data_IF_297634837808
#
_entry.id   IF_297634837808
#
_cell.length_a   1.000
_cell.length_b   1.000
_cell.length_c   1.000
_cell.angle_alpha   90.00
_cell.angle_beta   90.00
_cell.angle_gamma   90.00
#
_symmetry.space_group_name_H-M   'P 1'
#
loop_
_entity.id
_entity.type
_entity.pdbx_description
1 polymer ?
#
# COMPACT_ATOMS: atom_id res chain seq x y z
N UNK A 1 -4.38 -13.63 15.24
CA UNK A 1 -3.15 -13.23 15.14
C UNK A 1 -3.23 -12.33 13.67
N UNK A 2 -3.27 -11.19 13.36
CA UNK A 2 -2.73 -10.53 11.91
C UNK A 2 -1.47 -10.68 11.26
N UNK A 3 -2.04 -10.93 10.74
CA UNK A 3 -0.57 -10.70 9.52
C UNK A 3 -0.02 -9.29 9.09
N UNK A 4 1.29 -9.25 9.06
CA UNK A 4 2.05 -7.95 8.98
C UNK A 4 3.17 -8.41 8.31
N UNK A 5 3.78 -7.41 7.00
CA UNK A 5 4.96 -6.91 6.38
C UNK A 5 5.51 -5.78 7.10
N UNK A 6 6.26 -5.79 8.21
CA UNK A 6 7.02 -4.45 8.88
C UNK A 6 7.81 -4.51 7.84
N UNK A 7 8.71 -5.11 7.07
CA UNK A 7 9.90 -4.60 5.63
C UNK A 7 9.44 -4.12 4.46
N UNK A 8 8.03 -4.06 4.39
CA UNK A 8 7.70 -3.47 3.08
C UNK A 8 7.31 -1.61 3.26
N UNK A 9 7.73 -1.21 1.67
CA UNK A 9 7.68 0.26 1.69
C UNK A 9 6.23 0.90 2.54
N UNK A 10 5.31 -0.03 1.64
CA UNK A 10 3.91 0.38 2.72
C UNK A 10 3.20 0.29 4.29
N UNK A 11 4.15 -0.20 4.71
CA UNK A 11 4.16 -0.20 5.73
C UNK A 11 4.77 0.58 6.39
N UNK A 12 5.75 1.18 6.09
CA UNK A 12 6.56 2.19 6.25
C UNK A 12 5.73 3.39 6.17
N UNK A 13 5.10 3.62 5.23
CA UNK A 13 4.48 4.87 4.72
C UNK A 13 2.99 4.91 5.91
N UNK A 14 2.40 4.02 5.85
CA UNK A 14 1.14 3.45 6.95
C UNK A 14 1.90 4.16 8.42
N UNK A 15 2.84 3.74 8.84
CA UNK A 15 3.37 4.17 10.02
C UNK A 15 3.85 5.64 10.07
N UNK A 16 4.69 6.26 9.38
CA UNK A 16 4.14 7.81 8.69
C UNK A 16 3.25 8.17 9.07
N UNK A 17 1.75 7.75 8.66
CA UNK A 17 0.86 8.25 8.24
C UNK A 17 0.15 8.06 9.96
N UNK A 18 0.12 6.99 10.65
CA UNK A 18 -0.37 7.38 11.81
C UNK A 18 0.72 8.01 12.76
N UNK A 19 1.81 8.50 13.06
CA UNK A 19 2.51 9.28 13.25
C UNK A 19 2.06 10.69 13.48
N UNK A 20 1.77 11.31 11.90
CA UNK A 20 0.97 12.66 11.60
C UNK A 20 0.08 12.54 11.98
N UNK A 21 -1.03 11.52 12.13
CA UNK A 21 -2.25 11.58 12.56
C UNK A 21 -2.77 11.59 13.75
N UNK A 22 -1.75 10.67 14.27
CA UNK A 22 -2.31 9.91 16.12
C UNK A 22 -0.82 10.81 16.71
N UNK A 23 0.10 10.74 16.56
CA UNK A 23 1.63 10.64 16.90
C UNK A 23 2.14 9.77 17.93
N UNK A 24 3.64 9.81 17.97
CA UNK A 24 4.33 8.87 18.03
C UNK A 24 3.74 7.39 18.96
N UNK A 25 3.61 8.28 20.38
CA UNK A 25 2.73 7.81 21.36
C UNK A 25 1.65 6.22 20.81
N UNK A 26 1.20 6.51 19.96
CA UNK A 26 -0.18 6.23 19.52
C UNK A 26 0.00 4.82 18.55
N UNK A 27 1.43 5.40 17.51
CA UNK A 27 1.94 4.86 17.04
C UNK A 27 2.51 3.48 17.39
N UNK A 28 3.46 3.79 18.56
CA UNK A 28 4.35 3.06 18.42
C UNK A 28 3.48 2.12 19.64
N UNK A 29 2.17 2.57 20.37
CA UNK A 29 1.35 1.44 21.34
C UNK A 29 0.68 0.54 19.84
N UNK A 30 0.50 0.68 18.95
CA UNK A 30 0.02 0.17 17.69
C UNK A 30 1.06 -1.30 17.38
N UNK A 31 2.53 -0.42 17.06
CA UNK A 31 3.04 -1.40 16.41
C UNK A 31 3.49 -2.86 17.47
N UNK A 32 3.68 -2.11 18.93
CA UNK A 32 3.67 -2.92 19.71
C UNK A 32 2.65 -4.22 19.63
N UNK A 33 1.60 -3.77 19.62
CA UNK A 33 0.18 -4.89 19.87
C UNK A 33 -0.02 -5.66 18.23
N UNK A 34 0.94 -5.35 17.42
CA UNK A 34 1.16 -6.00 16.20
C UNK A 34 2.59 -6.61 16.71
N UNK A 35 3.27 -6.54 17.00
CA UNK A 35 4.50 -7.46 17.69
C UNK A 35 3.83 -8.67 18.48
N UNK A 36 3.29 -8.11 19.65
CA UNK A 36 2.69 -9.21 20.68
C UNK A 36 1.13 -10.15 19.95
N UNK A 37 0.80 -9.28 19.25
CA UNK A 37 -0.68 -10.25 18.66
C UNK A 37 -0.49 -10.59 17.21
N UNK A 38 0.56 -10.25 16.50
CA UNK A 38 0.77 -10.54 14.84
C UNK A 38 1.65 -11.62 14.51
N UNK A 39 1.50 -12.15 13.25
CA UNK A 39 2.72 -13.18 12.96
C UNK A 39 3.30 -12.38 11.66
N UNK A 40 4.24 -12.17 11.52
CA UNK A 40 5.56 -11.33 10.44
C UNK A 40 5.36 -12.16 9.57
N UNK A 41 5.42 -11.73 8.32
CA UNK A 41 5.56 -12.24 7.13
C UNK A 41 6.96 -11.08 6.03
N UNK A 42 7.76 -12.09 5.16
CA UNK A 42 8.45 -11.54 4.55
C UNK A 42 8.16 -10.56 3.01
N UNK A 43 6.48 -11.16 2.58
CA UNK A 43 6.18 -10.23 1.67
C UNK A 43 4.33 -10.23 1.61
N UNK A 44 3.49 -9.42 1.49
CA UNK A 44 2.21 -9.23 1.32
C UNK A 44 2.03 -10.18 0.97
N UNK A 45 2.12 -10.86 -0.66
CA UNK A 45 1.42 -11.93 -1.26
C UNK A 45 1.96 -13.65 -0.32
N UNK A 46 3.00 -13.41 0.59
CA UNK A 46 2.72 -14.73 1.58
C UNK A 46 1.96 -14.54 2.64
N UNK A 47 1.62 -13.54 3.07
CA UNK A 47 1.24 -13.08 4.06
C UNK A 47 -0.47 -13.22 3.38
N UNK A 48 -1.02 -12.68 2.77
CA UNK A 48 -2.42 -12.91 1.66
C UNK A 48 -2.57 -14.27 1.73
N UNK A 49 -1.48 -15.37 1.17
CA UNK A 49 -1.97 -16.55 1.18
C UNK A 49 -1.84 -17.21 2.58
N UNK A 50 -1.61 -16.94 3.49
CA UNK A 50 -1.45 -17.38 4.73
C UNK A 50 -3.01 -17.11 5.51
N UNK A 51 -3.62 -16.16 4.86
CA UNK A 51 -4.86 -16.03 5.19
C UNK A 51 -5.52 -16.79 4.46
N UNK A 52 -5.16 -16.74 3.08
CA UNK A 52 -6.07 -17.94 2.26
C UNK A 52 -5.93 -19.40 2.82
N UNK A 53 -4.70 -19.31 3.07
CA UNK A 53 -4.74 -21.58 3.96
C UNK A 53 -5.13 -21.36 5.61
N UNK A 54 -5.24 -20.47 5.93
CA UNK A 54 -6.52 -19.94 7.48
C UNK A 54 -5.55 -20.28 8.30
N UNK A 55 -4.17 -20.00 8.10
CA UNK A 55 -3.32 -19.94 9.39
C UNK A 55 -3.54 -18.65 9.82
N UNK A 56 -3.76 -17.59 9.28
CA UNK A 56 -4.04 -16.09 10.40
C UNK A 56 -5.75 -15.88 9.87
N UNK A 57 -6.30 -15.42 10.45
CA UNK A 57 -7.44 -14.56 10.27
C UNK A 57 -7.48 -13.14 8.88
N UNK A 58 -6.56 -12.97 9.27
CA UNK A 58 -6.36 -11.20 8.83
C UNK A 58 -5.04 -10.99 7.98
N UNK A 59 -4.44 -10.43 7.49
CA UNK A 59 -3.10 -9.68 7.17
C UNK A 59 -3.48 -8.51 6.46
N UNK A 60 -2.62 -7.70 6.97
CA UNK A 60 -2.39 -6.12 6.15
C UNK A 60 -1.49 -5.92 5.24
N UNK A 61 -2.05 -5.93 3.99
CA UNK A 61 -1.62 -6.05 2.34
C UNK A 61 -2.14 -4.75 1.78
N UNK A 62 -2.11 -4.32 0.48
CA UNK A 62 -2.51 -3.63 -0.43
C UNK A 62 -3.64 -4.44 -1.09
N UNK A 63 -4.24 -3.52 -1.94
CA UNK A 63 -5.18 -4.41 -2.10
C UNK A 63 -4.74 -5.16 -3.40
N UNK A 64 -3.87 -4.46 -4.46
CA UNK A 64 -3.98 -5.24 -5.39
C UNK A 64 -2.98 -6.55 -5.60
N UNK A 65 -2.99 -7.01 -4.40
CA UNK A 65 -1.87 -8.35 -3.95
C UNK A 65 -3.02 -9.34 -3.93
N UNK A 66 -4.16 -8.60 -3.50
CA UNK A 66 -5.45 -9.89 -3.90
C UNK A 66 -6.23 -9.49 -5.22
N UNK A 67 -6.34 -8.70 -5.76
CA UNK A 67 -6.78 -8.43 -7.35
C UNK A 67 -6.26 -9.39 -7.95
N UNK A 68 -4.90 -9.43 -7.94
CA UNK A 68 -3.85 -9.93 -8.85
C UNK A 68 -3.99 -11.69 -8.68
N UNK A 69 -4.28 -11.82 -6.99
CA UNK A 69 -4.31 -13.72 -6.80
C UNK A 69 -6.47 -13.96 -7.14
N UNK A 70 -7.16 -13.02 -7.29
CA UNK A 70 -8.45 -12.95 -7.73
C UNK A 70 -8.23 -13.14 -9.34
N UNK A 71 -7.90 -12.32 -10.02
CA UNK A 71 -7.06 -12.44 -11.42
C UNK A 71 -6.97 -14.06 -11.95
N UNK A 72 -6.06 -14.55 -11.30
CA UNK A 72 -5.24 -15.67 -11.41
C UNK A 72 -6.34 -16.61 -11.02
N UNK A 73 -6.75 -17.15 -9.83
CA UNK A 73 -7.89 -18.18 -9.44
C UNK A 73 -8.97 -18.19 -9.60
N UNK A 74 -9.54 -17.10 -9.81
CA UNK A 74 -10.99 -16.49 -9.92
C UNK A 74 -11.35 -16.02 -8.36
N UNK A 75 -12.36 -15.09 -8.20
CA UNK A 75 -12.46 -13.94 -6.87
C UNK A 75 -13.70 -15.48 -6.11
N UNK A 76 -14.23 -15.61 -6.79
CA UNK A 76 -15.32 -16.86 -6.67
C UNK A 76 -14.63 -18.19 -5.73
N UNK A 77 -13.35 -17.98 -5.90
CA UNK A 77 -12.53 -19.88 -5.51
C UNK A 77 -11.83 -19.17 -4.28
N UNK A 78 -11.22 -17.97 -3.96
CA UNK A 78 -11.39 -17.61 -3.04
C UNK A 78 -11.73 -17.23 -1.69
N UNK A 79 -10.52 -17.90 -0.57
CA UNK A 79 -11.70 -17.44 0.84
C UNK A 79 -11.28 -15.95 1.56
N UNK A 80 -10.79 -15.49 0.65
CA UNK A 80 -10.28 -14.12 1.31
C UNK A 80 -11.19 -13.28 0.70
N UNK A 81 -11.47 -12.33 1.24
CA UNK A 81 -11.67 -10.70 0.63
C UNK A 81 -11.41 -9.53 1.40
N UNK A 82 -11.08 -8.52 0.54
CA UNK A 82 -10.79 -7.41 0.71
C UNK A 82 -11.93 -6.91 2.22
N UNK A 83 -10.63 -6.10 2.91
CA UNK A 83 -11.37 -5.07 4.11
C UNK A 83 -10.74 -4.28 4.05
N UNK A 84 -11.68 -2.55 3.62
CA UNK A 84 -11.02 -1.71 3.14
C UNK A 84 -11.55 -0.63 4.87
N UNK A 85 -10.09 -0.15 5.65
CA UNK A 85 -10.74 0.84 6.59
C UNK A 85 -10.93 1.62 6.53
N UNK A 86 -11.97 2.33 7.05
CA UNK A 86 -12.42 3.78 6.31
C UNK A 86 -12.37 4.97 7.69
N UNK A 87 -13.15 6.24 7.39
CA UNK A 87 -13.12 6.85 8.23
C UNK A 87 -11.83 7.97 8.62
N UNK A 88 -10.77 8.33 7.80
CA UNK A 88 -9.80 9.07 7.88
C UNK A 88 -9.12 8.65 8.47
N UNK A 89 -8.80 7.04 8.70
CA UNK A 89 -7.90 6.23 10.05
C UNK A 89 -6.60 5.94 9.58
N UNK A 90 -5.20 6.29 10.08
CA UNK A 90 -4.03 5.67 9.22
C UNK A 90 -4.22 4.83 8.29
N UNK A 91 -4.70 3.36 8.86
CA UNK A 91 -4.81 2.17 7.98
C UNK A 91 -5.71 2.64 6.42
N UNK A 92 -6.78 3.52 6.40
CA UNK A 92 -7.26 3.93 4.82
C UNK A 92 -6.26 4.55 4.13
N UNK A 93 -5.33 4.63 4.65
CA UNK A 93 -4.29 5.69 3.39
C UNK A 93 -3.71 5.48 2.23
N UNK A 94 -3.91 6.29 1.09
CA UNK A 94 -4.11 6.07 -0.35
C UNK A 94 -2.46 6.48 0.02
N UNK A 95 -1.78 5.97 -1.20
CA UNK A 95 -0.51 6.37 -1.46
C UNK A 95 -0.08 5.98 -2.91
N UNK A 96 0.48 6.92 -3.86
CA UNK A 96 0.94 7.46 -5.07
C UNK A 96 2.08 6.65 -5.79
N UNK A 97 2.03 5.82 -6.20
CA UNK A 97 2.99 5.53 -7.11
C UNK A 97 3.88 6.75 -7.74
N UNK A 98 4.86 6.69 -8.22
CA UNK A 98 5.98 7.91 -8.72
C UNK A 98 6.58 7.47 -9.58
N UNK A 99 7.10 8.31 -10.45
CA UNK A 99 8.34 8.09 -11.69
C UNK A 99 9.14 9.23 -11.21
N UNK A 100 10.84 9.66 -11.45
CA UNK A 100 11.48 10.85 -11.50
C UNK A 100 12.41 10.49 -12.64
N UNK A 101 13.16 11.11 -12.53
CA UNK A 101 14.62 11.37 -14.07
C UNK A 101 15.54 11.70 -12.93
N UNK A 102 16.88 11.30 -12.76
CA UNK A 102 17.40 11.66 -12.03
C UNK A 102 18.90 12.42 -12.40
N UNK A 103 19.11 13.28 -11.45
CA UNK A 103 20.18 14.34 -11.99
C UNK A 103 21.39 14.07 -13.00
N UNK A 104 21.33 12.84 -12.46
CA UNK A 104 22.98 12.25 -13.37
C UNK A 104 22.52 11.53 -14.65
N UNK A 105 21.57 11.42 -15.59
CA UNK A 105 20.88 10.89 -16.23
C UNK A 105 21.59 11.72 -17.56
N UNK A 106 21.89 10.51 -18.33
CA UNK A 106 22.44 11.13 -19.69
C UNK A 106 21.17 11.49 -20.82
N UNK A 107 20.08 10.36 -20.40
CA UNK A 107 19.27 10.61 -21.39
C UNK A 107 17.80 11.08 -20.96
N UNK A 108 18.19 12.24 -20.45
CA UNK A 108 17.00 13.17 -20.10
C UNK A 108 16.00 13.32 -20.87
N UNK A 109 16.03 13.43 -22.20
CA UNK A 109 14.66 14.39 -23.29
C UNK A 109 14.18 12.55 -23.10
N UNK A 110 14.36 11.56 -23.29
CA UNK A 110 13.96 9.73 -23.28
C UNK A 110 13.19 9.78 -22.27
N UNK A 111 14.13 9.67 -21.38
CA UNK A 111 13.51 10.03 -19.61
C UNK A 111 11.83 10.45 -19.22
N UNK A 112 12.01 11.62 -20.20
CA UNK A 112 10.69 12.84 -19.81
C UNK A 112 9.75 12.53 -20.82
N UNK A 113 10.25 12.01 -21.93
CA UNK A 113 9.11 11.40 -22.99
C UNK A 113 8.86 9.95 -22.46
N UNK A 114 9.29 9.21 -21.53
CA UNK A 114 8.47 8.27 -21.20
C UNK A 114 7.73 8.33 -19.55
N UNK A 115 8.56 9.67 -19.33
CA UNK A 115 7.33 9.89 -17.67
C UNK A 115 6.21 10.33 -18.23
N UNK A 116 5.99 11.30 -19.31
CA UNK A 116 4.52 11.80 -20.17
C UNK A 116 4.16 10.58 -20.74
N UNK A 117 4.63 9.94 -20.93
CA UNK A 117 3.86 8.94 -21.40
C UNK A 117 3.25 8.12 -20.52
N UNK A 118 4.10 8.08 -19.31
CA UNK A 118 3.14 7.08 -17.83
C UNK A 118 1.77 8.04 -17.77
N UNK A 119 2.25 9.12 -17.68
CA UNK A 119 0.77 10.30 -17.27
C UNK A 119 0.04 10.48 -18.57
N UNK A 120 -0.04 9.94 -19.90
CA UNK A 120 -0.68 10.32 -20.90
C UNK A 120 -2.06 8.95 -20.71
N UNK A 121 -3.28 9.22 -21.51
CA UNK A 121 -4.11 8.33 -21.24
C UNK A 121 -3.89 6.56 -21.81
N UNK A 122 -3.08 6.86 -22.98
CA UNK A 122 -2.02 5.32 -23.02
C UNK A 122 -1.90 4.82 -21.94
N UNK A 123 -0.85 5.58 -21.21
CA UNK A 123 0.16 5.04 -20.34
C UNK A 123 -0.55 4.69 -19.22
N UNK A 124 -1.44 5.35 -18.77
CA UNK A 124 -2.45 4.79 -17.66
C UNK A 124 -3.40 3.70 -18.02
N UNK A 125 -4.06 3.39 -19.07
CA UNK A 125 -4.95 2.68 -19.60
C UNK A 125 -3.76 1.02 -19.34
N UNK A 126 -2.68 1.35 -19.85
CA UNK A 126 -2.05 0.21 -19.66
C UNK A 126 -1.21 0.04 -18.41
N UNK A 127 -1.16 0.84 -17.70
CA UNK A 127 -0.60 0.87 -16.20
C UNK A 127 -1.97 0.03 -15.36
N UNK A 128 -3.22 0.20 -15.38
CA UNK A 128 -4.59 0.01 -14.81
C UNK A 128 -5.32 -1.36 -15.40
N UNK A 129 -4.79 -1.78 -16.42
CA UNK A 129 -5.19 -3.27 -17.31
C UNK A 129 -4.46 -4.33 -16.69
N UNK A 130 -3.62 -3.86 -16.18
CA UNK A 130 -2.24 -5.06 -14.95
C UNK A 130 -2.21 -5.24 -13.68
N UNK A 131 -2.64 -3.84 -13.21
CA UNK A 131 -2.54 -3.90 -11.95
C UNK A 131 -3.72 -3.12 -11.12
N UNK A 132 -4.65 -3.19 -10.24
CA UNK A 132 -5.72 -2.96 -9.49
C UNK A 132 -5.28 -1.64 -8.95
N UNK A 133 -4.72 -0.64 -9.58
CA UNK A 133 -4.75 0.83 -9.18
C UNK A 133 -5.62 1.44 -9.37
N UNK A 134 -5.69 2.57 -9.14
CA UNK A 134 -6.17 3.54 -9.34
C UNK A 134 -5.91 4.59 -10.50
N UNK A 135 -6.49 4.85 -11.44
CA UNK A 135 -6.16 6.12 -12.13
C UNK A 135 -5.75 7.20 -11.98
N UNK A 136 -4.36 8.26 -12.33
CA UNK A 136 -4.52 9.61 -11.94
C UNK A 136 -5.44 10.51 -13.10
N UNK A 137 -5.74 9.59 -13.82
CA UNK A 137 -6.93 10.72 -14.88
C UNK A 137 -8.67 10.25 -14.87
N UNK A 138 -9.04 11.01 -14.88
CA UNK A 138 -10.38 10.75 -14.72
C UNK A 138 -11.26 10.46 -16.43
N UNK A 139 -10.11 10.15 -16.89
CA UNK A 139 -11.22 9.61 -18.63
C UNK A 139 -10.30 8.10 -18.99
N UNK A 140 -9.65 7.82 -17.49
CA UNK A 140 -9.51 6.14 -17.75
C UNK A 140 -10.12 5.39 -16.75
N UNK A 141 -10.69 4.15 -16.90
CA UNK A 141 -11.06 3.30 -16.02
C UNK A 141 -10.29 2.39 -15.89
N UNK A 142 -10.21 1.68 -14.49
CA UNK A 142 -9.70 0.15 -14.11
C UNK A 142 -10.68 -0.77 -14.50
N UNK A 143 -9.74 -1.63 -15.19
CA UNK A 143 -10.99 -3.10 -15.56
C UNK A 143 -11.13 -3.80 -14.66
N UNK A 144 -10.66 -3.42 -13.23
CA UNK A 144 -10.67 -3.99 -11.74
C UNK A 144 -11.54 -3.77 -11.33
N UNK A 145 -12.74 -4.36 -10.53
CA UNK A 145 -13.99 -4.16 -9.59
C UNK A 145 -13.11 -3.59 -8.67
N UNK A 146 -13.05 -2.69 -8.46
CA UNK A 146 -11.95 -2.14 -7.18
C UNK A 146 -13.32 -1.06 -6.52
N UNK A 147 -13.48 -1.04 -5.51
CA UNK A 147 -14.29 0.31 -4.80
C UNK A 147 -14.01 1.50 -4.72
N UNK A 148 -14.89 2.03 -5.23
CA UNK A 148 -14.74 3.63 -5.83
C UNK A 148 -13.87 4.53 -5.03
N UNK A 149 -13.29 5.67 -5.81
CA UNK A 149 -12.72 6.11 -4.82
C UNK A 149 -12.71 6.80 -3.51
N UNK A 150 -13.94 7.64 -3.67
CA UNK A 150 -14.62 8.56 -3.11
C UNK A 150 -15.07 7.72 -1.73
N UNK A 151 -15.20 6.68 -1.67
CA UNK A 151 -15.92 5.70 -1.00
C UNK A 151 -14.66 5.05 0.06
N UNK A 152 -13.38 5.55 -0.10
CA UNK A 152 -11.88 4.88 0.64
C UNK A 152 -11.72 5.99 2.09
N UNK A 153 -12.51 6.68 1.66
CA UNK A 153 -12.36 8.08 3.32
C UNK A 153 -10.69 8.00 3.49
N UNK A 154 -9.96 8.22 2.65
CA UNK A 154 -8.47 8.24 3.05
C UNK A 154 -8.34 9.86 3.79
N UNK A 155 -7.46 9.25 4.35
CA UNK A 155 -7.32 10.63 5.49
C UNK A 155 -6.05 11.28 4.33
N UNK A 156 -6.15 12.93 4.46
CA UNK A 156 -5.14 13.68 3.67
C UNK A 156 -3.89 14.19 5.29
N UNK A 157 -2.93 13.24 4.16
CA UNK A 157 -1.45 13.22 4.93
C UNK A 157 -0.33 13.96 3.84
N UNK A 158 0.46 14.79 3.86
CA UNK A 158 1.45 15.43 3.55
C UNK A 158 2.41 13.91 2.91
N UNK A 159 3.44 14.07 1.92
CA UNK A 159 4.03 13.20 1.47
C UNK A 159 5.18 13.27 2.64
N UNK A 160 5.43 12.00 2.89
CA UNK A 160 7.12 11.81 4.01
C UNK A 160 7.87 12.08 3.25
N UNK A 161 8.44 12.81 4.05
CA UNK A 161 10.02 13.36 4.16
C UNK A 161 10.91 12.42 4.65
N UNK A 162 11.88 12.97 4.30
CA UNK A 162 12.90 11.06 4.76
C UNK A 162 12.95 11.20 6.67
N UNK A 163 13.23 12.76 7.39
CA UNK A 163 12.76 12.30 8.73
C UNK A 163 11.97 11.43 9.22
N UNK A 164 10.81 12.23 8.51
CA UNK A 164 9.28 11.31 8.62
C UNK A 164 9.89 10.14 8.70
N UNK A 165 10.48 9.08 7.25
CA UNK A 165 10.29 7.87 7.21
C UNK A 165 11.54 7.16 8.26
N UNK A 166 12.16 7.89 8.55
CA UNK A 166 13.67 8.14 9.89
C UNK A 166 13.19 7.60 11.14
N UNK A 167 12.10 8.28 11.62
CA UNK A 167 11.40 8.48 12.30
C UNK A 167 10.36 7.36 12.97
N UNK A 168 9.55 7.01 11.58
CA UNK A 168 8.91 5.83 12.20
C UNK A 168 10.00 4.28 11.78
N UNK A 169 11.05 4.34 11.49
CA UNK A 169 11.66 3.48 11.18
C UNK A 169 12.26 3.26 12.86
N UNK A 170 12.53 4.48 13.61
CA UNK A 170 13.09 4.01 14.76
C UNK A 170 11.54 3.35 15.49
N UNK A 171 10.43 3.56 15.69
CA UNK A 171 8.89 3.42 16.07
C UNK A 171 8.96 1.48 15.99
N UNK A 172 9.43 1.63 14.51
CA UNK A 172 9.41 0.04 14.35
C UNK A 172 10.20 -1.18 14.96
N UNK A 173 11.54 -0.38 15.07
CA UNK A 173 12.50 -0.81 16.30
C UNK A 173 11.84 -1.02 16.80
N UNK A 174 12.08 0.26 17.63
CA UNK A 174 11.54 0.34 19.51
C UNK A 174 10.68 -0.95 19.83
N UNK A 175 9.29 -1.00 18.51
CA UNK A 175 8.57 -2.27 19.09
C UNK A 175 9.06 -3.37 18.45
N UNK A 176 10.21 -4.08 17.93
CA UNK A 176 10.88 -5.00 17.90
C UNK A 176 10.40 -5.75 16.87
N UNK A 177 9.92 -5.25 16.04
CA UNK A 177 8.94 -5.76 14.63
C UNK A 177 10.26 -5.51 13.12
N UNK A 178 11.30 -5.10 13.49
CA UNK A 178 12.64 -5.11 12.82
C UNK A 178 14.12 -5.95 13.42
#
# INVERSE_FOLDING_TARGET
KIGSVPTSGAFLEQVVASVKLKGDKVALNWLKGLKENGKLYAKNSVALQAVENGEVPAALINNYYWYALAKEKGAENLKTRLYFIRHKDPGALVTYSGAAILKSSKNKEEAKKFVDFLASKKGQEALVAVRAEYPLRTDVTSPFNMEPYAKLQAPVVSAPTAQDKEQANKLIEEAGLK
#
